data_IF_605179764466
#
_entry.id   IF_605179764466
#
_cell.length_a   1.000
_cell.length_b   1.000
_cell.length_c   1.000
_cell.angle_alpha   90.00
_cell.angle_beta   90.00
_cell.angle_gamma   90.00
#
_symmetry.space_group_name_H-M   'P 1'
#
loop_
_entity.id
_entity.type
_entity.pdbx_description
1 polymer ?
#
# COMPACT_ATOMS: atom_id res chain seq x y z
N UNK A 1 6.29 -41.62 -12.29
CA UNK A 1 7.26 -40.29 -12.22
C UNK A 1 5.97 -38.68 -12.96
N UNK A 2 6.12 -37.91 -12.36
CA UNK A 2 4.97 -37.08 -12.32
C UNK A 2 5.86 -36.18 -13.64
N UNK A 3 5.30 -36.12 -14.71
CA UNK A 3 6.27 -35.19 -15.96
C UNK A 3 6.41 -33.22 -15.67
N UNK A 4 7.48 -33.43 -16.32
CA UNK A 4 7.74 -31.66 -15.88
C UNK A 4 6.86 -30.34 -16.14
N UNK A 5 5.50 -30.93 -16.49
CA UNK A 5 4.22 -29.84 -16.53
C UNK A 5 3.41 -30.11 -15.53
N UNK A 6 2.96 -31.26 -15.18
CA UNK A 6 2.51 -31.36 -13.79
C UNK A 6 3.59 -30.95 -12.50
N UNK A 7 4.81 -30.88 -12.44
CA UNK A 7 5.74 -30.60 -11.95
C UNK A 7 5.60 -29.18 -11.14
N UNK A 8 5.77 -28.44 -12.85
CA UNK A 8 5.72 -27.07 -12.84
C UNK A 8 4.55 -26.43 -12.31
N UNK A 9 3.34 -26.90 -13.16
CA UNK A 9 2.15 -26.91 -12.35
C UNK A 9 1.76 -26.46 -11.03
N UNK A 10 2.16 -27.86 -9.84
CA UNK A 10 2.05 -27.90 -9.01
C UNK A 10 2.70 -26.76 -7.83
N UNK A 11 4.35 -26.43 -8.42
CA UNK A 11 4.75 -25.17 -8.11
C UNK A 11 4.35 -24.09 -8.41
N UNK A 12 3.77 -23.72 -9.35
CA UNK A 12 2.59 -22.26 -9.32
C UNK A 12 1.18 -22.38 -8.53
N UNK A 13 1.00 -23.37 -8.06
CA UNK A 13 -0.57 -23.83 -7.08
C UNK A 13 0.28 -23.41 -6.32
N UNK A 14 1.27 -24.00 -5.50
CA UNK A 14 1.97 -23.92 -4.19
C UNK A 14 2.19 -22.22 -3.90
N UNK A 15 2.65 -21.48 -5.44
CA UNK A 15 3.35 -20.06 -5.59
C UNK A 15 1.75 -18.93 -5.24
N UNK A 16 0.55 -19.63 -6.13
CA UNK A 16 -0.25 -18.77 -5.70
C UNK A 16 -1.06 -18.52 -3.85
N UNK A 17 -0.76 -19.71 -3.56
CA UNK A 17 -1.31 -19.79 -1.80
C UNK A 17 -0.26 -18.89 -1.13
N UNK A 18 1.45 -18.65 -1.15
CA UNK A 18 2.13 -18.03 -1.21
C UNK A 18 1.52 -16.03 -1.32
N UNK A 19 0.95 -15.99 -2.53
CA UNK A 19 0.76 -15.02 -2.73
C UNK A 19 -0.67 -14.00 -2.12
N UNK A 20 -1.58 -14.89 -2.19
CA UNK A 20 -2.72 -15.10 -1.47
C UNK A 20 -2.64 -14.98 -0.19
N UNK A 21 -1.70 -15.72 0.53
CA UNK A 21 -1.03 -15.63 2.23
C UNK A 21 -0.78 -13.96 2.20
N UNK A 22 0.15 -13.38 1.49
CA UNK A 22 0.73 -12.09 1.24
C UNK A 22 -0.08 -10.69 1.03
N UNK A 23 -0.72 -10.72 -0.17
CA UNK A 23 -2.08 -10.08 -0.14
C UNK A 23 -2.99 -9.81 1.05
N UNK A 24 -3.38 -10.89 2.05
CA UNK A 24 -4.15 -11.05 2.86
C UNK A 24 -3.08 -10.08 4.31
N UNK A 25 -2.21 -10.59 4.32
CA UNK A 25 -1.15 -9.95 5.26
C UNK A 25 -0.62 -8.28 4.98
N UNK A 26 -1.18 -8.04 3.75
CA UNK A 26 -1.14 -6.61 3.16
C UNK A 26 -2.23 -5.95 3.68
N UNK A 27 -3.37 -6.22 3.23
CA UNK A 27 -4.92 -5.74 3.66
C UNK A 27 -5.13 -5.66 4.48
N UNK A 28 -4.44 -6.88 5.48
CA UNK A 28 -4.60 -6.48 7.61
C UNK A 28 -3.58 -5.49 7.84
N UNK A 29 -2.65 -5.31 7.38
CA UNK A 29 -1.32 -3.99 7.85
C UNK A 29 -2.33 -2.67 7.56
N UNK A 30 -2.89 -2.73 6.09
CA UNK A 30 -3.55 -1.46 5.87
C UNK A 30 -4.84 -0.66 6.61
N UNK A 31 -5.36 -1.81 6.70
CA UNK A 31 -6.83 -1.88 7.46
C UNK A 31 -6.52 -1.23 8.98
N UNK A 32 -5.51 -1.98 9.33
CA UNK A 32 -4.88 -1.21 10.91
C UNK A 32 -4.26 0.39 10.96
N UNK A 33 -3.88 0.24 9.43
CA UNK A 33 -3.43 1.97 9.59
C UNK A 33 -4.49 2.74 9.62
N UNK A 34 -5.49 2.03 8.49
CA UNK A 34 -6.49 3.29 8.80
C UNK A 34 -7.57 3.50 9.93
N UNK A 35 -7.49 2.29 10.57
CA UNK A 35 -8.48 2.21 11.81
C UNK A 35 -7.63 2.82 12.78
N UNK A 36 -6.56 2.89 13.15
CA UNK A 36 -5.80 3.74 13.93
C UNK A 36 -5.73 5.53 13.55
N UNK A 37 -6.06 5.73 12.06
CA UNK A 37 -6.58 6.72 11.58
C UNK A 37 -7.56 7.23 11.85
N UNK A 38 -8.68 6.70 11.49
CA UNK A 38 -9.68 6.69 11.84
C UNK A 38 -10.28 7.05 13.37
N UNK A 39 -9.38 6.45 14.24
CA UNK A 39 -9.76 6.47 15.75
C UNK A 39 -9.65 7.85 16.40
N UNK A 40 -7.98 8.18 15.64
CA UNK A 40 -7.50 9.52 16.25
C UNK A 40 -8.67 10.37 15.55
N UNK A 41 -8.77 10.81 14.22
CA UNK A 41 -10.06 11.59 14.04
C UNK A 41 -10.77 11.83 14.74
N UNK A 42 -11.42 10.40 14.93
CA UNK A 42 -12.64 10.52 16.22
C UNK A 42 -12.64 11.15 17.10
N UNK A 43 -11.10 10.89 17.88
CA UNK A 43 -10.61 11.61 19.21
C UNK A 43 -10.93 13.14 18.85
N UNK A 44 -10.19 13.75 17.84
CA UNK A 44 -9.90 15.01 17.64
C UNK A 44 -11.31 15.70 17.25
N UNK A 45 -11.82 15.16 16.75
CA UNK A 45 -13.39 15.93 16.74
C UNK A 45 -14.40 15.72 17.66
N UNK A 46 -14.47 14.64 18.58
CA UNK A 46 -14.82 14.57 19.81
C UNK A 46 -14.59 15.88 20.93
N UNK A 47 -13.24 16.36 20.88
CA UNK A 47 -12.84 17.79 21.45
C UNK A 47 -13.21 19.06 21.04
N UNK A 48 -13.93 19.18 19.62
CA UNK A 48 -14.70 19.72 19.00
C UNK A 48 -16.21 19.81 20.24
N UNK A 49 -16.18 20.82 20.96
CA UNK A 49 -17.07 21.00 21.61
C UNK A 49 -18.07 22.18 20.53
N UNK A 50 -19.14 21.67 19.98
CA UNK A 50 -20.16 22.33 18.57
C UNK A 50 -20.14 24.02 18.90
N UNK A 51 -19.23 24.55 18.62
CA UNK A 51 -19.62 25.55 17.78
C UNK A 51 -19.54 25.92 16.70
N UNK A 52 -21.18 26.17 16.74
CA UNK A 52 -21.78 26.12 15.37
C UNK A 52 -21.31 27.92 14.61
N UNK A 53 -21.92 28.65 13.34
CA UNK A 53 -21.79 29.45 13.12
C UNK A 53 -21.43 31.25 13.92
N UNK A 54 -21.88 30.93 14.99
CA UNK A 54 -21.52 31.69 16.03
C UNK A 54 -20.55 31.56 16.68
N UNK A 55 -19.49 30.94 17.04
CA UNK A 55 -18.44 30.26 17.45
C UNK A 55 -18.18 31.84 18.08
N UNK A 56 -16.89 31.76 19.25
CA UNK A 56 -16.06 32.77 19.64
C UNK A 56 -14.61 32.88 18.68
N UNK A 57 -14.35 33.79 18.98
CA UNK A 57 -12.96 33.90 18.36
C UNK A 57 -11.96 32.66 18.42
N UNK A 58 -12.12 32.15 19.79
CA UNK A 58 -11.25 31.26 20.34
C UNK A 58 -11.73 29.81 19.47
N UNK A 59 -12.71 29.32 19.35
CA UNK A 59 -13.54 28.37 19.18
C UNK A 59 -13.13 28.39 17.40
N UNK A 60 -13.66 29.12 16.74
CA UNK A 60 -12.91 29.24 15.10
C UNK A 60 -11.07 28.73 15.45
N UNK A 61 -10.50 29.41 16.58
CA UNK A 61 -9.05 29.06 16.21
C UNK A 61 -8.68 27.49 16.42
N UNK A 62 -9.09 27.08 17.40
CA UNK A 62 -9.58 25.82 17.89
C UNK A 62 -9.76 24.73 16.61
N UNK A 63 -10.54 24.95 16.14
CA UNK A 63 -11.35 24.67 15.04
C UNK A 63 -10.29 24.47 13.49
N UNK A 64 -9.79 25.45 13.60
CA UNK A 64 -8.60 25.51 12.32
C UNK A 64 -7.33 24.93 12.56
N UNK A 65 -6.44 24.46 13.95
CA UNK A 65 -5.76 24.18 14.63
C UNK A 65 -6.17 22.73 14.51
N UNK A 66 -7.52 22.15 15.15
CA UNK A 66 -7.55 20.74 14.74
C UNK A 66 -7.48 20.03 13.24
N UNK A 67 -8.42 20.70 12.56
CA UNK A 67 -8.44 21.25 10.58
C UNK A 67 -7.02 20.52 10.63
N UNK A 68 -6.06 21.41 10.51
CA UNK A 68 -4.89 21.64 10.17
C UNK A 68 -3.80 19.90 10.77
N UNK A 69 -4.52 19.79 12.06
CA UNK A 69 -3.84 18.49 12.48
C UNK A 69 -4.47 17.03 11.66
N UNK A 70 -6.03 17.37 11.25
CA UNK A 70 -6.16 16.40 10.74
C UNK A 70 -6.19 15.88 9.41
N UNK A 71 -5.53 17.37 8.65
CA UNK A 71 -5.18 17.34 7.39
C UNK A 71 -3.86 16.17 7.53
N UNK A 72 -2.70 17.14 8.47
CA UNK A 72 -1.62 16.38 8.57
C UNK A 72 -1.73 14.64 9.11
N UNK A 73 -2.48 14.64 9.58
CA UNK A 73 -2.55 12.89 10.19
C UNK A 73 -2.87 12.37 8.77
N UNK A 74 -3.92 12.50 7.93
CA UNK A 74 -4.61 11.80 6.88
C UNK A 74 -3.52 11.88 5.86
N UNK A 75 -2.89 12.70 5.55
CA UNK A 75 -1.49 13.45 4.73
C UNK A 75 0.04 12.06 5.36
N UNK A 76 0.08 12.26 6.28
CA UNK A 76 1.15 11.14 6.73
C UNK A 76 0.67 9.86 6.68
N UNK A 77 -0.47 9.30 7.36
CA UNK A 77 -0.69 7.96 7.25
C UNK A 77 -0.77 7.35 5.64
N UNK A 78 -1.84 8.33 4.49
CA UNK A 78 -1.66 8.28 3.47
C UNK A 78 -0.33 7.81 2.88
N UNK A 79 0.58 8.83 3.03
CA UNK A 79 2.15 8.57 2.57
C UNK A 79 2.60 7.26 3.11
N UNK A 80 2.60 6.76 4.23
CA UNK A 80 2.64 5.64 4.95
C UNK A 80 2.60 4.57 4.39
N UNK A 81 1.09 4.15 4.19
CA UNK A 81 0.74 3.41 2.91
C UNK A 81 1.04 3.50 1.66
N UNK A 82 1.48 4.28 1.08
CA UNK A 82 2.29 4.43 -0.28
C UNK A 82 3.29 3.52 0.01
N UNK A 83 4.22 4.15 1.05
CA UNK A 83 5.53 3.56 1.19
C UNK A 83 5.64 1.98 1.75
N UNK A 84 4.49 1.44 2.65
CA UNK A 84 4.29 0.25 3.04
C UNK A 84 4.07 -0.65 1.47
N UNK A 85 3.30 -0.12 0.79
CA UNK A 85 2.61 -0.76 -0.33
C UNK A 85 3.92 -0.97 -1.34
N UNK A 86 4.29 0.08 -1.47
CA UNK A 86 5.83 0.48 -2.95
C UNK A 86 7.01 -0.70 -2.23
N UNK A 87 7.24 -0.77 -0.88
CA UNK A 87 8.20 -1.72 -0.16
C UNK A 87 7.77 -3.21 -0.61
N UNK A 88 6.83 -3.56 -0.15
CA UNK A 88 5.97 -5.09 -0.41
C UNK A 88 6.04 -5.29 -2.29
N UNK A 89 6.01 -4.32 -2.59
CA UNK A 89 5.79 -4.68 -4.14
C UNK A 89 7.23 -5.01 -4.62
N UNK A 90 8.09 -3.81 -4.16
CA UNK A 90 9.52 -4.08 -4.46
C UNK A 90 9.98 -5.88 -4.03
N UNK A 91 9.92 -6.25 -2.63
CA UNK A 91 10.13 -7.57 -2.65
C UNK A 91 9.68 -8.52 -2.85
N UNK A 92 8.75 -8.38 -3.45
CA UNK A 92 7.58 -9.17 -4.27
C UNK A 92 8.21 -9.62 -5.32
N UNK A 93 8.67 -8.83 -6.41
CA UNK A 93 9.13 -8.34 -7.73
C UNK A 93 10.92 -9.40 -7.57
N UNK A 94 11.48 -8.94 -6.36
CA UNK A 94 12.73 -9.42 -6.08
C UNK A 94 12.71 -11.23 -5.93
N UNK A 95 11.60 -11.70 -5.24
CA UNK A 95 11.25 -13.20 -4.81
C UNK A 95 10.46 -13.56 -6.09
N UNK A 96 10.19 -13.11 -7.06
CA UNK A 96 9.03 -13.50 -8.05
C UNK A 96 10.58 -13.73 -9.18
N UNK A 97 10.86 -13.11 -9.50
CA UNK A 97 12.49 -13.33 -10.02
C UNK A 97 12.99 -14.13 -9.76
N UNK A 98 13.77 -14.37 -8.34
CA UNK A 98 14.64 -15.44 -8.17
C UNK A 98 13.88 -17.09 -8.83
N UNK A 99 12.57 -16.92 -7.99
CA UNK A 99 11.47 -17.98 -8.09
C UNK A 99 11.58 -18.17 -9.48
N UNK A 100 11.16 -17.47 -10.36
CA UNK A 100 11.24 -17.81 -11.85
C UNK A 100 12.72 -18.31 -12.21
N UNK A 101 13.28 -17.56 -12.09
CA UNK A 101 14.60 -18.59 -12.34
C UNK A 101 15.11 -19.84 -11.74
N UNK A 102 14.80 -19.73 -10.60
CA UNK A 102 15.19 -21.46 -9.95
C UNK A 102 14.37 -22.21 -10.28
N UNK A 103 12.84 -21.92 -10.72
CA UNK A 103 12.27 -22.98 -10.88
C UNK A 103 12.22 -23.49 -12.86
N UNK A 104 13.10 -22.43 -13.72
CA UNK A 104 13.21 -22.25 -15.22
C UNK A 104 13.81 -23.55 -15.12
N UNK A 105 15.34 -22.52 -14.02
CA UNK A 105 16.75 -24.02 -14.33
C UNK A 105 16.28 -25.38 -13.75
N UNK A 106 15.75 -25.53 -12.40
CA UNK A 106 15.53 -26.49 -12.03
C UNK A 106 15.03 -27.58 -13.06
N UNK A 107 13.71 -26.66 -13.69
CA UNK A 107 12.57 -27.86 -15.05
C UNK A 107 13.39 -28.05 -15.99
N UNK A 108 14.12 -27.07 -16.74
CA UNK A 108 14.90 -26.89 -18.19
C UNK A 108 16.03 -27.88 -18.06
N UNK A 109 16.94 -27.95 -17.18
CA UNK A 109 17.78 -28.59 -17.35
C UNK A 109 19.15 -27.38 -18.13
N UNK A 110 19.38 -25.86 -18.04
CA UNK A 110 19.69 -24.97 -18.91
C UNK A 110 19.67 -24.42 -17.75
N UNK A 111 20.79 -23.85 -17.27
CA UNK A 111 21.04 -23.00 -16.52
C UNK A 111 21.42 -21.40 -17.13
N UNK A 112 19.79 -20.45 -16.91
CA UNK A 112 19.44 -19.13 -17.36
C UNK A 112 20.29 -18.27 -16.50
N UNK A 113 21.41 -17.49 -17.16
CA UNK A 113 21.86 -16.35 -16.35
C UNK A 113 21.09 -15.41 -16.53
N UNK A 114 20.09 -14.67 -15.64
CA UNK A 114 19.30 -13.23 -15.95
C UNK A 114 20.36 -12.42 -15.29
N UNK A 115 20.63 -11.41 -16.17
CA UNK A 115 21.09 -9.87 -15.22
C UNK A 115 19.80 -9.46 -14.52
N UNK A 116 19.57 -9.80 -13.04
CA UNK A 116 18.25 -9.20 -12.26
C UNK A 116 18.46 -7.59 -12.26
N UNK A 117 17.13 -7.01 -12.21
CA UNK A 117 16.81 -5.76 -12.03
C UNK A 117 17.67 -5.17 -10.66
N UNK A 118 18.23 -4.00 -11.18
CA UNK A 118 18.76 -3.07 -9.81
C UNK A 118 17.60 -2.82 -8.75
N UNK A 119 17.92 -2.83 -8.10
CA UNK A 119 16.90 -2.50 -6.70
C UNK A 119 16.33 -0.61 -7.17
N UNK A 120 16.54 0.02 -7.73
CA UNK A 120 16.31 0.87 -8.28
C UNK A 120 15.53 1.01 -9.51
N UNK A 121 15.61 -0.17 -10.36
CA UNK A 121 14.66 -0.10 -11.21
C UNK A 121 13.21 -1.23 -10.53
N UNK A 122 13.75 -1.60 -9.75
CA UNK A 122 12.56 -2.80 -9.10
C UNK A 122 11.78 -1.51 -8.05
N UNK A 123 12.47 -0.68 -7.37
CA UNK A 123 11.76 0.63 -6.89
C UNK A 123 10.75 1.61 -7.78
N UNK A 124 11.33 1.84 -9.07
CA UNK A 124 10.98 2.44 -10.13
C UNK A 124 9.52 2.16 -10.36
N UNK A 125 9.43 0.29 -11.18
CA UNK A 125 8.53 -0.38 -11.37
C UNK A 125 7.23 -0.22 -10.21
N UNK A 126 8.07 -0.77 -9.37
CA UNK A 126 6.87 -0.56 -8.28
C UNK A 126 5.89 0.66 -7.38
N UNK A 127 6.77 1.89 -8.40
CA UNK A 127 5.86 3.10 -7.68
C UNK A 127 5.29 3.45 -9.66
N UNK A 128 5.34 2.85 -10.25
CA UNK A 128 4.72 3.33 -11.65
C UNK A 128 3.68 2.26 -11.80
N UNK A 129 3.74 0.84 -11.04
CA UNK A 129 2.35 0.25 -11.03
C UNK A 129 1.17 0.36 -10.86
N UNK A 130 0.11 0.30 -11.75
CA UNK A 130 -1.00 1.38 -12.17
C UNK A 130 -1.90 0.03 -11.16
N UNK A 131 -1.99 1.06 -10.84
CA UNK A 131 -3.69 0.71 -9.53
C UNK A 131 -5.12 1.77 -10.07
N UNK A 132 -6.08 1.09 -10.36
CA UNK A 132 -6.87 1.55 -10.94
C UNK A 132 -6.81 2.66 -11.96
N UNK A 133 -5.67 2.50 -12.57
CA UNK A 133 -5.27 3.44 -14.11
C UNK A 133 -4.78 4.44 -13.72
N UNK A 134 -4.05 4.48 -12.35
CA UNK A 134 -3.42 5.57 -12.64
C UNK A 134 -2.14 5.14 -11.51
N UNK A 135 -0.44 5.55 -11.66
CA UNK A 135 0.21 4.90 -11.21
C UNK A 135 0.68 4.95 -9.33
N UNK A 136 0.65 3.92 -8.52
CA UNK A 136 0.45 3.43 -7.41
C UNK A 136 0.52 4.12 -6.25
N UNK A 137 1.54 5.53 -6.51
CA UNK A 137 2.18 6.78 -5.89
C UNK A 137 1.32 8.01 -6.18
N UNK A 138 0.59 8.23 -7.21
CA UNK A 138 -0.88 9.18 -7.73
C UNK A 138 -1.77 8.11 -6.93
N UNK A 139 -2.32 7.18 -7.20
CA UNK A 139 -3.66 6.92 -6.94
C UNK A 139 -3.30 6.77 -5.02
N UNK A 140 -2.59 6.40 -4.37
CA UNK A 140 -2.66 7.41 -2.77
C UNK A 140 -2.65 8.92 -2.36
N UNK A 141 -2.17 9.40 -3.70
CA UNK A 141 -2.50 11.21 -3.00
C UNK A 141 -3.97 11.20 -3.35
N UNK A 142 -4.80 10.60 -4.43
CA UNK A 142 -5.68 11.18 -4.75
C UNK A 142 -6.53 10.57 -3.90
N UNK A 143 -6.43 9.12 -2.97
CA UNK A 143 -6.99 9.01 -1.94
C UNK A 143 -7.09 9.75 -0.92
N UNK A 144 -6.03 10.09 -0.60
CA UNK A 144 -6.11 11.27 0.66
C UNK A 144 -6.73 12.62 0.08
N UNK A 145 -6.21 12.84 -0.98
CA UNK A 145 -7.37 14.05 -0.81
C UNK A 145 -9.01 14.36 -1.06
N UNK A 146 -9.18 12.85 -1.53
CA UNK A 146 -10.66 12.76 -1.97
C UNK A 146 -11.07 12.67 -0.29
N UNK A 147 -10.56 11.75 0.40
CA UNK A 147 -10.43 11.73 2.36
C UNK A 147 -10.69 13.25 2.70
N UNK A 148 -10.08 14.12 2.20
CA UNK A 148 -9.58 15.88 3.22
C UNK A 148 -11.01 16.32 2.19
N UNK A 149 -11.46 15.81 1.36
CA UNK A 149 -12.60 16.71 0.54
C UNK A 149 -13.60 16.27 1.56
N UNK A 150 -13.77 14.69 1.73
CA UNK A 150 -15.13 14.15 2.31
C UNK A 150 -15.44 14.66 3.81
N UNK A 151 -13.67 15.19 4.79
CA UNK A 151 -13.99 15.54 5.47
C UNK A 151 -14.17 17.13 5.93
N UNK A 152 -14.19 18.33 5.09
CA UNK A 152 -14.75 19.28 4.57
C UNK A 152 -16.18 19.49 5.11
N UNK A 153 -16.85 18.67 4.83
CA UNK A 153 -18.49 18.67 4.03
C UNK A 153 -18.98 18.35 5.76
#
# INVERSE_FOLDING_TARGET
MKSINETIADQLRGRGIVLSRLEASQRKKILKMLDKLFGQLALDMSDIGIGGENGTDYQKYRLKELWKAAQDAIQATYGDMSSEMTRTLSGLMETETAWIIKTLNKNSGIELITLGLTQEQIIAAASDALIMNAPSAEWWSRQSEKLLNNFKD
#
